data_IF_486241599970
#
_entry.id   IF_486241599970
#
_cell.length_a   1.000
_cell.length_b   1.000
_cell.length_c   1.000
_cell.angle_alpha   90.00
_cell.angle_beta   90.00
_cell.angle_gamma   90.00
#
_symmetry.space_group_name_H-M   'P 1'
#
loop_
_entity.id
_entity.type
_entity.pdbx_description
1 polymer ?
#
# COMPACT_ATOMS: atom_id res chain seq x y z
N UNK A 1 -9.54 11.86 15.76
CA UNK A 1 -9.56 10.79 14.79
C UNK A 1 -10.25 9.20 16.25
N UNK A 2 -8.93 9.26 16.80
CA UNK A 2 -8.86 7.93 18.20
C UNK A 2 -10.46 7.72 18.85
N UNK A 3 -10.98 9.41 19.20
CA UNK A 3 -12.08 9.15 19.97
C UNK A 3 -13.41 8.59 19.73
N UNK A 4 -13.32 8.53 18.51
CA UNK A 4 -14.35 8.31 17.27
C UNK A 4 -14.27 6.44 16.76
N UNK A 5 -13.25 6.15 17.32
CA UNK A 5 -12.93 4.48 17.02
C UNK A 5 -13.01 3.57 17.85
N UNK A 6 -12.79 4.19 19.15
CA UNK A 6 -12.95 2.82 20.62
C UNK A 6 -11.92 3.36 20.87
N UNK A 7 -11.46 2.85 22.40
CA UNK A 7 -10.50 3.05 23.30
C UNK A 7 -10.00 1.86 23.28
N UNK A 8 -10.06 0.95 22.48
CA UNK A 8 -9.73 -0.08 21.83
C UNK A 8 -8.59 -0.38 20.52
N UNK A 9 -9.10 1.16 20.23
CA UNK A 9 -8.50 1.13 18.57
C UNK A 9 -6.81 1.28 19.07
N UNK A 10 -5.95 0.75 18.46
CA UNK A 10 -4.58 1.32 18.44
C UNK A 10 -4.29 2.24 17.30
N UNK A 11 -2.42 2.23 16.96
CA UNK A 11 -2.37 2.90 16.54
C UNK A 11 -2.15 2.61 15.03
N UNK A 12 -2.29 1.37 14.49
CA UNK A 12 -1.69 0.34 13.46
C UNK A 12 -2.93 0.85 12.78
N UNK A 13 -4.01 0.21 13.59
CA UNK A 13 -5.01 -0.14 12.93
C UNK A 13 -5.97 1.19 12.44
N UNK A 14 -5.66 2.39 13.58
CA UNK A 14 -6.12 3.83 12.37
C UNK A 14 -4.99 4.10 11.32
N UNK A 15 -3.66 3.66 11.26
CA UNK A 15 -3.41 4.12 10.03
C UNK A 15 -3.51 2.98 8.77
N UNK A 16 -3.54 1.93 9.62
CA UNK A 16 -4.04 1.51 7.96
C UNK A 16 -5.46 1.72 7.35
N UNK A 17 -6.37 2.03 7.83
CA UNK A 17 -7.51 2.81 7.49
C UNK A 17 -7.32 4.03 6.20
N UNK A 18 -5.87 4.91 6.70
CA UNK A 18 -5.40 5.71 5.68
C UNK A 18 -4.52 4.58 4.50
N UNK A 19 -3.97 4.03 4.90
CA UNK A 19 -2.93 3.34 3.89
C UNK A 19 -3.21 3.21 2.18
N UNK A 20 -4.01 3.20 2.11
CA UNK A 20 -4.17 3.35 0.60
C UNK A 20 -4.45 4.96 -0.08
N UNK A 21 -5.22 5.65 0.78
CA UNK A 21 -4.69 6.98 0.27
C UNK A 21 -3.14 7.62 0.73
N UNK A 22 -2.54 7.43 1.20
CA UNK A 22 -0.75 7.26 1.29
C UNK A 22 -0.33 6.93 0.17
N UNK A 23 -0.81 5.69 -0.61
CA UNK A 23 -0.36 4.82 -1.20
C UNK A 23 -0.99 5.71 -2.86
N UNK A 24 -1.66 6.05 -2.94
CA UNK A 24 -1.88 7.03 -4.11
C UNK A 24 -1.28 8.34 -4.06
N UNK A 25 -1.21 8.58 -2.88
CA UNK A 25 -0.19 10.25 -2.66
C UNK A 25 1.19 9.93 -3.28
N UNK A 26 1.76 8.55 -2.61
CA UNK A 26 3.06 8.53 -3.27
C UNK A 26 3.01 8.08 -4.96
N UNK A 27 2.20 7.80 -5.59
CA UNK A 27 1.80 7.94 -7.38
C UNK A 27 2.17 9.15 -7.93
N UNK A 28 1.02 10.17 -6.73
CA UNK A 28 1.51 11.50 -7.51
C UNK A 28 2.47 12.13 -7.13
N UNK A 29 3.13 12.05 -6.10
CA UNK A 29 4.50 12.01 -6.13
C UNK A 29 6.05 12.07 -7.06
N UNK A 30 5.38 10.43 -7.29
CA UNK A 30 6.68 9.92 -8.22
C UNK A 30 6.43 10.15 -9.58
N UNK A 31 4.99 10.48 -10.00
CA UNK A 31 4.75 11.03 -11.00
C UNK A 31 5.25 12.77 -11.44
N UNK A 32 5.35 13.57 -10.79
CA UNK A 32 5.83 14.52 -10.44
C UNK A 32 7.09 14.63 -10.61
N UNK A 33 8.04 13.94 -9.80
CA UNK A 33 9.19 13.83 -9.76
C UNK A 33 9.83 13.36 -11.00
N UNK A 34 8.71 12.62 -11.70
CA UNK A 34 9.45 12.08 -13.15
C UNK A 34 9.04 13.01 -13.99
N UNK A 35 8.76 13.95 -13.98
CA UNK A 35 7.98 15.58 -15.13
C UNK A 35 7.02 14.61 -15.85
N UNK A 36 5.60 14.28 -15.53
CA UNK A 36 4.73 13.40 -15.66
C UNK A 36 3.82 14.07 -14.98
N UNK A 37 2.11 14.44 -16.11
CA UNK A 37 0.96 14.97 -15.16
C UNK A 37 0.80 13.56 -14.36
N UNK A 38 0.28 13.84 -13.15
CA UNK A 38 -0.72 13.08 -12.03
C UNK A 38 -2.36 12.22 -12.90
N UNK A 39 -2.18 13.35 -13.52
CA UNK A 39 -4.14 12.82 -13.97
C UNK A 39 -4.22 11.55 -14.31
N UNK A 40 -2.23 11.47 -15.48
CA UNK A 40 -2.57 10.33 -16.32
C UNK A 40 -2.01 9.04 -15.26
N UNK A 41 -2.06 9.07 -14.24
CA UNK A 41 -2.20 7.93 -13.33
C UNK A 41 -3.19 7.35 -12.71
N UNK A 42 -3.45 6.28 -12.70
CA UNK A 42 -4.62 5.65 -12.04
C UNK A 42 -4.24 5.92 -10.43
N UNK A 43 -4.80 6.48 -9.39
CA UNK A 43 -4.34 7.17 -7.98
C UNK A 43 -5.06 6.41 -6.93
N UNK A 44 -6.14 5.61 -7.62
CA UNK A 44 -7.20 5.32 -7.05
C UNK A 44 -7.09 3.80 -6.47
N UNK A 45 -7.15 3.54 -5.18
CA UNK A 45 -7.14 2.19 -4.95
C UNK A 45 -7.92 1.04 -5.53
N UNK A 46 -7.62 0.65 -6.55
CA UNK A 46 -7.37 -1.20 -6.57
C UNK A 46 -6.13 -1.67 -7.51
N UNK A 47 -5.53 -1.86 -6.87
CA UNK A 47 -4.50 -2.72 -7.01
C UNK A 47 -5.22 -4.06 -6.75
N UNK A 48 -5.44 -5.06 -7.49
CA UNK A 48 -5.74 -6.18 -7.11
C UNK A 48 -6.06 -6.78 -6.09
N UNK A 49 -6.13 -6.94 -5.18
CA UNK A 49 -6.02 -7.79 -3.82
C UNK A 49 -5.30 -8.73 -4.00
N UNK A 50 -5.38 -9.45 -4.95
CA UNK A 50 -4.72 -10.79 -5.54
C UNK A 50 -3.45 -10.93 -5.79
N UNK A 51 -3.31 -9.92 -6.34
CA UNK A 51 -1.34 -9.42 -5.95
C UNK A 51 -0.67 -9.02 -4.92
N UNK A 52 -1.46 -9.49 -3.28
CA UNK A 52 -0.74 -9.51 -2.29
C UNK A 52 0.23 -10.80 -1.89
N UNK A 53 1.54 -10.26 -2.78
CA UNK A 53 2.71 -11.27 -2.37
C UNK A 53 3.15 -12.18 -3.57
N UNK A 54 4.61 -11.85 -3.64
CA UNK A 54 5.29 -12.44 -4.73
C UNK A 54 5.73 -14.10 -4.12
N UNK A 55 4.32 -14.92 -4.90
CA UNK A 55 4.55 -16.32 -4.83
C UNK A 55 5.37 -17.00 -5.01
N UNK A 56 6.62 -16.48 -5.67
CA UNK A 56 7.50 -17.06 -5.81
C UNK A 56 9.55 -16.97 -4.91
N UNK A 57 8.99 -15.36 -4.00
CA UNK A 57 9.95 -15.67 -3.03
C UNK A 57 9.83 -16.60 -1.78
N UNK A 58 8.81 -17.01 -1.90
CA UNK A 58 8.31 -18.22 -0.41
C UNK A 58 9.27 -19.42 -1.18
N UNK A 59 9.23 -20.06 -2.08
CA UNK A 59 9.48 -21.41 -2.79
C UNK A 59 11.10 -21.07 -2.70
N UNK A 60 11.53 -20.16 -3.66
CA UNK A 60 13.25 -20.30 -3.62
C UNK A 60 13.96 -20.26 -2.32
N UNK A 61 13.89 -19.57 -1.35
CA UNK A 61 14.54 -19.89 0.60
C UNK A 61 13.88 -21.21 0.66
N UNK A 62 13.16 -21.35 0.71
CA UNK A 62 12.60 -23.13 0.85
C UNK A 62 13.46 -24.53 0.05
N UNK A 63 14.06 -23.86 -1.16
CA UNK A 63 14.59 -24.63 -2.18
C UNK A 63 16.29 -24.57 -1.89
N UNK A 64 16.77 -23.27 -1.30
CA UNK A 64 18.13 -22.57 -1.14
C UNK A 64 18.49 -23.13 -0.13
N UNK A 65 17.75 -23.25 1.15
CA UNK A 65 18.01 -23.31 2.45
C UNK A 65 17.79 -24.96 2.70
N UNK A 66 17.57 -26.14 1.53
CA UNK A 66 18.15 -27.68 2.30
C UNK A 66 19.10 -28.12 1.89
#
# INVERSE_FOLDING_TARGET
MAKHFGSDTDVSSIKWQFRGIRAGAKIQKDAVLNGKDPKDFDVALNPDPRKRGNKGECSLKAILFR
#
